data_IF_254036126229
#
_entry.id   IF_254036126229
#
_cell.length_a   1.000
_cell.length_b   1.000
_cell.length_c   1.000
_cell.angle_alpha   90.00
_cell.angle_beta   90.00
_cell.angle_gamma   90.00
#
_symmetry.space_group_name_H-M   'P 1'
#
loop_
_entity.id
_entity.type
_entity.pdbx_description
1 polymer ?
#
# COMPACT_ATOMS: atom_id res chain seq x y z
N UNK A 1 -8.17 35.62 27.68
CA UNK A 1 -9.21 35.06 28.05
C UNK A 1 -9.69 33.79 28.31
N UNK A 2 -9.72 32.40 29.09
CA UNK A 2 -9.40 31.28 29.10
C UNK A 2 -10.87 30.43 28.62
N UNK A 3 -10.98 30.20 27.35
CA UNK A 3 -12.24 28.98 27.29
C UNK A 3 -11.90 27.54 26.91
N UNK A 4 -12.82 27.47 28.43
CA UNK A 4 -12.57 26.03 28.84
C UNK A 4 -13.46 25.12 27.93
N UNK A 5 -13.41 24.32 27.22
CA UNK A 5 -14.31 23.41 26.47
C UNK A 5 -15.27 22.77 27.39
N UNK A 6 -16.42 22.96 26.88
CA UNK A 6 -17.44 21.91 28.01
C UNK A 6 -17.29 20.77 28.22
N UNK A 7 -16.64 20.07 29.17
CA UNK A 7 -16.44 18.96 29.98
C UNK A 7 -17.67 17.99 30.03
N UNK A 8 -18.57 17.75 29.13
CA UNK A 8 -19.97 16.95 29.47
C UNK A 8 -19.29 15.70 30.85
N UNK A 9 -19.85 16.01 31.72
CA UNK A 9 -20.02 15.09 32.68
C UNK A 9 -20.96 14.07 32.88
N UNK A 10 -20.86 12.47 32.42
CA UNK A 10 -21.89 11.52 32.89
C UNK A 10 -21.85 10.67 34.42
N UNK A 11 -22.36 10.59 35.30
CA UNK A 11 -22.32 10.10 36.22
C UNK A 11 -22.70 8.51 35.89
N UNK A 12 -22.09 7.69 35.72
CA UNK A 12 -22.39 5.92 35.22
C UNK A 12 -22.07 5.56 36.61
N UNK A 13 -22.79 4.72 37.06
CA UNK A 13 -23.07 3.47 38.27
C UNK A 13 -22.31 2.17 37.69
N UNK A 14 -21.18 1.17 38.03
CA UNK A 14 -20.84 0.14 37.37
C UNK A 14 -21.59 -0.69 37.82
N UNK A 15 -22.66 -1.25 37.69
CA UNK A 15 -24.09 -2.37 38.11
C UNK A 15 -23.13 -3.78 38.71
N UNK A 16 -21.89 -3.89 38.60
CA UNK A 16 -20.97 -5.50 39.03
C UNK A 16 -20.37 -4.97 40.23
N UNK A 17 -19.75 -3.83 40.56
CA UNK A 17 -18.88 -3.17 41.87
C UNK A 17 -19.50 -2.42 42.64
N UNK A 18 -20.34 -1.14 41.89
CA UNK A 18 -20.69 -0.26 42.44
C UNK A 18 -20.63 1.05 43.21
N UNK A 19 -19.17 1.30 42.35
CA UNK A 19 -18.16 2.30 41.70
C UNK A 19 -19.00 3.45 41.20
N UNK A 20 -18.89 4.62 41.88
CA UNK A 20 -19.26 5.75 40.94
C UNK A 20 -18.17 6.19 39.91
N UNK A 21 -18.53 5.76 39.23
CA UNK A 21 -17.66 6.03 37.76
C UNK A 21 -18.17 7.60 37.14
N UNK A 22 -16.88 8.95 37.22
CA UNK A 22 -16.83 9.80 36.51
C UNK A 22 -16.15 10.01 34.62
N UNK A 23 -17.06 9.96 34.18
CA UNK A 23 -17.16 9.51 32.72
C UNK A 23 -16.65 11.22 32.62
N UNK A 24 -15.22 11.28 31.82
CA UNK A 24 -15.19 12.77 31.14
C UNK A 24 -14.90 12.68 29.86
N UNK A 25 -15.81 13.01 28.82
CA UNK A 25 -15.50 13.01 27.16
C UNK A 25 -14.92 14.25 26.52
N UNK A 26 -14.15 13.51 26.28
CA UNK A 26 -12.78 14.69 25.39
C UNK A 26 -13.41 14.39 24.12
N UNK A 27 -14.37 14.77 23.61
CA UNK A 27 -14.86 15.17 22.23
C UNK A 27 -14.27 16.58 21.78
N UNK A 28 -12.93 16.38 20.87
CA UNK A 28 -12.47 17.44 20.06
C UNK A 28 -13.13 17.46 18.57
N UNK A 29 -14.32 17.35 18.13
CA UNK A 29 -15.27 17.43 16.91
C UNK A 29 -14.46 18.31 15.84
N UNK A 30 -13.45 18.68 16.18
CA UNK A 30 -12.33 19.29 14.71
C UNK A 30 -11.28 18.99 14.39
N UNK A 31 -10.96 17.25 15.21
CA UNK A 31 -9.99 16.44 14.54
C UNK A 31 -10.02 15.40 13.69
N UNK A 32 -10.64 15.18 13.07
CA UNK A 32 -10.86 14.86 11.59
C UNK A 32 -9.86 15.75 10.94
N UNK A 33 -8.64 15.41 10.94
CA UNK A 33 -7.84 15.85 10.11
C UNK A 33 -8.05 15.30 8.66
N UNK A 34 -9.29 15.79 8.32
CA UNK A 34 -9.62 16.26 6.87
C UNK A 34 -8.63 15.81 5.71
N UNK A 35 -8.66 14.39 5.62
CA UNK A 35 -7.59 13.64 4.74
C UNK A 35 -7.65 14.46 3.52
N UNK A 36 -6.08 15.42 3.14
CA UNK A 36 -6.36 16.29 2.39
C UNK A 36 -6.17 15.67 0.73
N UNK A 37 -7.42 15.93 0.25
CA UNK A 37 -7.58 15.37 -1.25
C UNK A 37 -7.56 16.54 -2.12
N UNK A 38 -6.57 16.47 -2.68
CA UNK A 38 -6.53 17.45 -4.24
C UNK A 38 -7.60 17.62 -5.13
N UNK A 39 -8.38 18.51 -5.49
CA UNK A 39 -9.99 18.60 -5.60
C UNK A 39 -9.23 18.94 -7.47
N UNK A 40 -8.42 18.33 -8.15
CA UNK A 40 -8.13 18.09 -9.45
C UNK A 40 -9.30 17.89 -10.41
N UNK A 41 -10.66 18.63 -10.92
CA UNK A 41 -11.47 18.61 -11.43
C UNK A 41 -11.16 18.73 -13.09
N UNK A 42 -11.10 17.44 -13.67
CA UNK A 42 -12.68 16.61 -13.50
C UNK A 42 -11.83 15.13 -12.83
N UNK A 43 -11.07 15.20 -12.72
CA UNK A 43 -10.47 14.16 -11.74
C UNK A 43 -10.07 13.96 -10.57
N UNK A 44 -11.17 14.25 -9.72
CA UNK A 44 -10.61 14.63 -8.00
C UNK A 44 -9.76 13.39 -7.55
N UNK A 45 -8.86 13.39 -6.50
CA UNK A 45 -8.25 11.81 -6.58
C UNK A 45 -7.64 12.18 -5.62
N UNK A 46 -6.97 10.71 -4.85
CA UNK A 46 -5.84 10.63 -3.81
C UNK A 46 -5.02 10.58 -5.14
N UNK A 47 -3.53 11.24 -4.35
CA UNK A 47 -2.20 11.24 -5.45
C UNK A 47 -1.53 10.17 -4.36
N UNK A 48 -0.26 9.37 -5.27
CA UNK A 48 0.38 8.46 -4.35
C UNK A 48 1.64 9.55 -4.70
N UNK A 49 2.77 9.20 -3.95
CA UNK A 49 3.83 9.98 -3.77
C UNK A 49 4.95 9.12 -4.27
N UNK A 50 6.20 8.87 -5.45
CA UNK A 50 6.48 8.81 -6.09
C UNK A 50 7.83 8.98 -6.03
N UNK A 51 9.15 8.50 -5.98
CA UNK A 51 10.70 9.13 -6.09
C UNK A 51 10.63 9.00 -7.66
N UNK A 52 10.77 10.18 -7.80
CA UNK A 52 11.45 10.53 -9.75
C UNK A 52 12.47 9.97 -9.85
N UNK A 53 14.25 9.61 -8.85
CA UNK A 53 15.03 9.04 -9.04
C UNK A 53 14.67 7.49 -9.57
N UNK A 54 13.59 6.73 -8.52
CA UNK A 54 12.87 5.43 -9.11
C UNK A 54 13.20 5.22 -10.01
N UNK A 55 11.92 5.80 -10.12
CA UNK A 55 10.86 6.04 -11.75
C UNK A 55 12.07 6.18 -12.83
N UNK A 56 13.10 6.98 -12.74
CA UNK A 56 13.85 7.39 -14.16
C UNK A 56 14.70 6.22 -14.26
N UNK A 57 15.39 5.06 -13.08
CA UNK A 57 15.69 3.63 -12.93
C UNK A 57 14.96 3.10 -13.39
N UNK A 58 13.79 3.24 -13.29
CA UNK A 58 12.84 1.83 -14.22
C UNK A 58 13.10 1.68 -15.37
N UNK A 59 12.80 2.98 -16.23
CA UNK A 59 12.74 3.55 -17.69
C UNK A 59 14.64 3.16 -18.48
N UNK A 60 15.78 3.14 -17.30
CA UNK A 60 16.83 2.73 -17.71
C UNK A 60 16.87 1.74 -18.76
N UNK A 61 17.63 1.40 -19.54
CA UNK A 61 17.72 0.61 -20.87
C UNK A 61 18.51 -0.66 -20.01
N UNK A 62 19.37 -0.52 -19.25
CA UNK A 62 19.70 -1.87 -18.00
C UNK A 62 18.78 -2.39 -16.57
N UNK A 63 17.39 -1.47 -16.95
CA UNK A 63 17.12 -1.69 -15.41
C UNK A 63 16.62 -3.15 -15.33
N UNK A 64 16.80 -3.99 -16.41
CA UNK A 64 15.89 -5.35 -16.10
C UNK A 64 14.58 -5.51 -16.02
N UNK A 65 13.90 -4.40 -16.01
CA UNK A 65 12.48 -4.11 -16.06
C UNK A 65 12.10 -4.16 -17.48
N UNK A 66 10.93 -4.55 -17.60
CA UNK A 66 10.18 -4.74 -19.08
C UNK A 66 9.43 -3.54 -19.04
N UNK A 67 8.47 -3.30 -20.39
CA UNK A 67 7.24 -2.24 -20.14
C UNK A 67 6.29 -3.28 -19.36
N UNK A 68 5.86 -4.43 -19.74
CA UNK A 68 5.01 -5.30 -18.70
C UNK A 68 5.22 -5.08 -17.40
N UNK A 69 6.50 -5.43 -16.77
CA UNK A 69 6.44 -4.68 -15.23
C UNK A 69 6.25 -3.81 -15.13
N UNK A 70 6.58 -2.47 -15.57
CA UNK A 70 6.42 -1.05 -15.30
C UNK A 70 4.23 -1.12 -15.59
N UNK A 71 3.53 -1.33 -16.70
CA UNK A 71 3.16 -1.63 -16.63
C UNK A 71 2.01 -1.81 -15.42
N UNK A 72 2.24 -3.05 -14.68
CA UNK A 72 2.02 -3.95 -14.02
C UNK A 72 2.03 -2.96 -12.97
N UNK A 73 3.07 -2.42 -12.59
CA UNK A 73 3.60 -1.44 -11.31
C UNK A 73 3.15 -0.53 -11.04
N UNK A 74 2.30 0.35 -12.56
CA UNK A 74 1.63 1.60 -12.53
C UNK A 74 0.07 1.07 -11.86
N UNK A 75 -0.29 0.03 -12.54
CA UNK A 75 -1.66 -0.69 -12.35
C UNK A 75 -1.70 -1.07 -10.56
N UNK A 76 -0.45 -1.33 -10.19
CA UNK A 76 -0.69 -1.16 -8.44
C UNK A 76 -0.43 -0.05 -8.03
N UNK A 77 0.12 1.01 -8.42
CA UNK A 77 0.01 2.43 -7.68
C UNK A 77 -1.45 3.39 -7.75
N UNK A 78 -1.82 2.87 -9.20
CA UNK A 78 -3.61 3.33 -9.38
C UNK A 78 -4.54 2.42 -9.04
N UNK A 79 -4.68 1.27 -8.47
CA UNK A 79 -5.49 0.53 -8.25
C UNK A 79 -5.21 -0.38 -6.62
N UNK A 80 -4.32 -0.15 -6.07
CA UNK A 80 -4.10 -0.09 -4.47
C UNK A 80 -5.36 0.65 -3.75
N UNK A 81 -5.56 -0.07 -2.71
CA UNK A 81 -5.72 1.14 -1.53
C UNK A 81 -4.71 1.68 -0.93
N UNK A 82 -5.49 2.25 0.45
CA UNK A 82 -4.91 3.67 1.02
C UNK A 82 -3.65 2.92 2.16
N UNK A 83 -2.79 3.70 1.84
CA UNK A 83 -1.62 3.15 3.37
C UNK A 83 -1.09 2.11 3.46
N UNK A 84 -0.87 1.49 1.51
CA UNK A 84 -0.31 0.22 1.43
C UNK A 84 -0.89 -0.83 1.77
N UNK A 85 -1.95 -1.06 1.96
CA UNK A 85 -2.96 -2.14 2.14
C UNK A 85 -2.65 -3.03 0.91
N UNK A 86 -3.16 -4.05 0.67
CA UNK A 86 -2.90 -5.04 -0.06
C UNK A 86 -4.29 -4.52 -1.32
N UNK A 87 -3.80 -5.16 -3.02
CA UNK A 87 -4.45 -4.88 -3.99
C UNK A 87 -5.07 -6.32 -4.04
N UNK A 88 -6.44 -6.60 -3.33
CA UNK A 88 -6.96 -7.85 -3.43
C UNK A 88 -7.99 -8.47 -4.64
N UNK A 89 -7.36 -8.17 -6.04
CA UNK A 89 -7.18 -8.94 -7.41
C UNK A 89 -6.64 -10.09 -7.36
N UNK A 90 -7.30 -11.35 -7.99
CA UNK A 90 -6.68 -12.37 -8.62
C UNK A 90 -5.58 -12.41 -9.99
N UNK A 91 -4.67 -13.26 -10.33
CA UNK A 91 -4.05 -12.92 -11.22
C UNK A 91 -4.79 -13.47 -12.58
N UNK A 92 -5.90 -13.84 -12.33
CA UNK A 92 -7.01 -13.73 -13.30
C UNK A 92 -7.75 -12.16 -13.79
N UNK A 93 -8.26 -11.74 -12.72
CA UNK A 93 -8.60 -10.19 -12.97
C UNK A 93 -7.94 -9.39 -12.84
N UNK A 94 -6.37 -9.65 -12.84
CA UNK A 94 -6.06 -8.51 -13.39
C UNK A 94 -5.56 -8.91 -14.74
N UNK A 95 -5.41 -10.40 -15.36
CA UNK A 95 -5.23 -10.82 -16.62
C UNK A 95 -6.03 -9.94 -17.63
N UNK A 96 -7.68 -9.84 -16.90
CA UNK A 96 -8.65 -9.70 -18.06
C UNK A 96 -8.41 -8.01 -18.17
N UNK A 97 -8.39 -7.28 -17.16
CA UNK A 97 -8.19 -5.89 -16.82
C UNK A 97 -7.31 -5.43 -18.03
N UNK A 98 -5.48 -5.86 -17.78
CA UNK A 98 -4.26 -5.36 -18.16
C UNK A 98 -4.24 -6.11 -19.57
N UNK A 99 -4.81 -7.19 -19.91
CA UNK A 99 -4.80 -8.15 -21.09
C UNK A 99 -3.65 -9.33 -20.52
N UNK A 100 -3.47 -10.37 -21.40
CA UNK A 100 -2.41 -11.70 -21.29
C UNK A 100 -3.02 -12.87 -20.56
N UNK A 101 -2.05 -13.23 -20.25
CA UNK A 101 -2.21 -14.65 -18.97
C UNK A 101 -1.92 -14.59 -17.78
N UNK A 102 -2.80 -15.38 -17.13
CA UNK A 102 -2.12 -15.01 -15.28
C UNK A 102 -1.24 -15.83 -15.51
N UNK A 103 -0.77 -16.45 -16.06
CA UNK A 103 0.85 -17.27 -15.30
C UNK A 103 1.61 -16.13 -15.88
N UNK A 104 1.41 -14.96 -16.72
CA UNK A 104 2.47 -14.35 -16.72
C UNK A 104 2.38 -13.06 -15.87
N UNK A 105 1.27 -12.62 -15.39
CA UNK A 105 1.10 -11.45 -14.29
C UNK A 105 1.59 -12.10 -12.81
N UNK A 106 1.33 -13.60 -12.52
CA UNK A 106 2.27 -14.30 -11.55
C UNK A 106 3.84 -14.07 -11.16
N UNK A 107 4.55 -14.19 -12.58
CA UNK A 107 5.61 -14.21 -12.91
C UNK A 107 6.30 -12.63 -12.60
N UNK A 108 5.67 -12.13 -13.10
CA UNK A 108 6.06 -10.40 -13.06
C UNK A 108 5.95 -9.91 -11.84
N UNK A 109 4.93 -10.14 -11.19
CA UNK A 109 4.46 -9.99 -9.57
C UNK A 109 5.45 -10.48 -8.82
N UNK A 110 6.49 -12.07 -9.24
CA UNK A 110 7.48 -12.41 -8.45
C UNK A 110 8.57 -11.35 -8.77
N UNK A 111 9.08 -10.88 -10.19
CA UNK A 111 9.93 -10.15 -10.40
C UNK A 111 10.06 -8.66 -9.73
N UNK A 112 8.69 -7.91 -9.51
CA UNK A 112 8.54 -6.92 -8.97
C UNK A 112 8.48 -6.93 -7.23
N UNK A 113 8.44 -7.90 -7.01
CA UNK A 113 8.40 -8.26 -5.52
C UNK A 113 9.94 -8.79 -5.61
N UNK A 114 10.61 -9.55 -6.10
CA UNK A 114 12.37 -9.83 -6.04
C UNK A 114 12.89 -8.48 -6.16
N UNK A 115 12.82 -7.53 -6.13
CA UNK A 115 13.32 -6.19 -6.66
C UNK A 115 12.63 -4.89 -5.90
N UNK A 116 11.42 -5.34 -4.73
CA UNK A 116 11.49 -4.69 -3.83
C UNK A 116 10.46 -3.55 -4.31
N UNK A 117 10.13 -3.23 -5.45
CA UNK A 117 8.74 -2.66 -5.69
C UNK A 117 7.37 -2.80 -4.90
N UNK A 118 6.94 -4.46 -5.15
CA UNK A 118 5.76 -4.84 -3.93
C UNK A 118 6.38 -5.82 -3.26
N UNK A 119 5.45 -5.64 -2.39
CA UNK A 119 5.49 -6.63 -1.01
C UNK A 119 4.43 -7.77 -0.79
N UNK A 120 4.69 -8.68 -0.57
CA UNK A 120 3.78 -9.71 0.27
C UNK A 120 3.02 -9.27 1.09
N UNK A 121 1.95 -8.71 1.08
CA UNK A 121 0.83 -8.09 2.45
C UNK A 121 -0.07 -9.45 2.70
N UNK A 122 -0.64 -10.26 1.99
CA UNK A 122 -1.43 -11.27 2.38
C UNK A 122 -1.11 -12.26 1.56
N UNK A 123 -1.77 -13.85 2.50
CA UNK A 123 -1.74 -14.80 1.61
C UNK A 123 -3.03 -15.38 2.03
N UNK A 124 -3.50 -16.00 0.67
CA UNK A 124 -4.75 -16.82 0.96
C UNK A 124 -4.34 -17.88 0.08
N UNK A 125 -4.72 -19.19 1.41
CA UNK A 125 -3.88 -20.58 0.46
C UNK A 125 -2.76 -20.57 -0.58
N UNK A 126 -2.68 -20.73 -1.39
CA UNK A 126 -1.22 -20.89 -2.48
C UNK A 126 -1.19 -18.86 -3.27
N UNK A 127 -2.31 -18.36 -2.76
CA UNK A 127 -2.46 -17.29 -3.57
C UNK A 127 -1.79 -16.28 -2.72
N UNK A 128 -1.18 -15.01 -3.47
CA UNK A 128 -0.20 -13.92 -2.56
C UNK A 128 -0.71 -12.77 -3.12
N UNK A 129 -1.41 -12.28 -2.38
CA UNK A 129 -1.88 -11.11 -2.53
C UNK A 129 -0.30 -9.46 -2.12
N UNK A 130 -0.34 -8.63 -3.37
CA UNK A 130 1.02 -7.92 -3.15
C UNK A 130 0.25 -6.55 -2.51
N UNK A 131 0.95 -5.95 -1.96
CA UNK A 131 1.37 -4.29 -1.88
C UNK A 131 2.26 -3.59 -2.71
N UNK A 132 1.83 -2.14 -2.48
CA UNK A 132 2.90 -0.92 -3.43
C UNK A 132 4.01 -1.21 -2.10
N UNK A 133 5.47 -1.47 -2.55
CA UNK A 133 6.28 -1.06 -0.90
C UNK A 133 6.63 0.56 -1.09
N UNK A 134 5.43 0.98 0.40
CA UNK A 134 6.09 2.44 0.51
C UNK A 134 6.84 3.04 0.37
N UNK A 135 8.14 2.76 0.05
CA UNK A 135 9.72 3.19 -0.59
C UNK A 135 9.46 3.57 -1.69
N UNK A 136 8.97 2.72 -2.59
CA UNK A 136 8.45 2.47 -4.33
C UNK A 136 7.60 4.22 -4.66
N UNK A 137 6.31 3.33 -3.69
CA UNK A 137 5.22 4.54 -3.67
C UNK A 137 4.40 4.64 -2.77
N UNK A 138 3.81 5.71 -2.32
CA UNK A 138 2.70 5.61 -0.88
C UNK A 138 2.06 6.20 -1.32
N UNK A 139 0.29 5.73 -1.29
CA UNK A 139 -0.93 6.49 -0.96
C UNK A 139 -1.34 7.02 0.63
N UNK A 140 -1.14 8.10 0.65
CA UNK A 140 -1.03 8.85 2.21
C UNK A 140 -0.82 9.72 2.46
N UNK A 141 0.06 10.40 3.80
CA UNK A 141 0.47 11.59 4.13
C UNK A 141 2.18 11.00 4.05
N UNK A 142 2.61 12.45 4.17
CA UNK A 142 4.31 11.88 4.47
C UNK A 142 4.45 11.30 5.80
N UNK A 143 4.29 11.59 7.08
CA UNK A 143 4.22 11.45 8.27
C UNK A 143 3.78 9.86 8.52
N UNK A 144 2.79 9.60 7.72
CA UNK A 144 2.54 8.58 7.57
C UNK A 144 3.40 6.89 6.58
N UNK A 145 3.93 7.77 5.59
CA UNK A 145 4.94 7.05 4.62
C UNK A 145 6.23 6.99 5.74
N UNK A 146 6.85 7.76 5.97
CA UNK A 146 7.56 7.35 7.06
C UNK A 146 7.76 6.69 7.75
N UNK A 147 6.42 6.08 8.84
CA UNK A 147 5.96 4.93 9.70
C UNK A 147 6.43 3.96 8.63
N UNK A 148 5.62 3.89 7.85
CA UNK A 148 5.37 2.72 6.31
C UNK A 148 6.72 2.55 6.33
N UNK A 149 7.37 3.32 5.80
CA UNK A 149 8.65 2.93 5.08
C UNK A 149 10.09 2.33 6.34
N UNK A 150 9.79 2.33 7.73
CA UNK A 150 11.02 2.00 8.64
C UNK A 150 11.15 0.14 8.53
N UNK A 151 10.21 -0.47 8.22
CA UNK A 151 10.55 -2.26 7.94
C UNK A 151 10.16 -2.43 6.64
N UNK A 152 10.28 -1.78 5.28
CA UNK A 152 9.79 -2.14 3.93
C UNK A 152 11.81 -1.64 3.46
N UNK A 153 11.88 -3.13 2.65
CA UNK A 153 13.15 -3.35 2.10
C UNK A 153 13.36 -2.55 1.19
N UNK A 154 14.54 -1.66 0.63
CA UNK A 154 14.56 -0.69 -0.55
C UNK A 154 14.62 -1.52 -2.01
N UNK A 155 13.98 -1.27 -2.84
CA UNK A 155 13.79 -0.98 -3.91
C UNK A 155 15.15 -1.05 -4.80
N UNK A 156 15.20 -2.50 -5.71
CA UNK A 156 16.44 -2.43 -6.39
C UNK A 156 16.18 -2.34 -7.92
N UNK A 157 17.40 -1.91 -8.36
CA UNK A 157 17.34 -1.75 -10.00
C UNK A 157 18.90 -1.60 -10.35
N UNK A 158 19.16 -2.60 -10.90
CA UNK A 158 18.72 -3.38 -11.91
C UNK A 158 17.65 -4.77 -11.42
N UNK A 159 16.80 -4.86 -11.93
CA UNK A 159 15.91 -6.19 -11.18
C UNK A 159 16.64 -7.58 -11.04
N UNK A 160 16.85 -8.07 -9.53
CA UNK A 160 17.11 -9.43 -9.55
C UNK A 160 17.21 -10.79 -10.61
N UNK A 161 17.81 -11.46 -10.78
CA UNK A 161 17.65 -12.65 -11.52
C UNK A 161 17.03 -13.45 -11.39
N UNK A 162 15.95 -13.79 -11.96
CA UNK A 162 15.01 -15.04 -11.75
C UNK A 162 15.92 -16.21 -11.26
N UNK A 163 15.36 -16.93 -10.00
CA UNK A 163 16.22 -17.84 -9.60
C UNK A 163 15.85 -18.76 -10.68
N UNK A 164 17.09 -19.56 -11.00
CA UNK A 164 16.94 -20.23 -12.03
C UNK A 164 16.34 -21.37 -11.89
N UNK A 165 14.91 -21.85 -12.70
CA UNK A 165 14.16 -23.09 -12.46
C UNK A 165 14.89 -24.28 -12.24
N UNK A 166 14.99 -25.46 -11.12
CA UNK A 166 16.08 -26.14 -11.24
C UNK A 166 14.89 -27.36 -12.10
N UNK A 167 15.31 -27.38 -13.23
CA UNK A 167 14.38 -28.28 -14.00
C UNK A 167 14.93 -29.83 -13.31
N UNK A 168 13.62 -29.86 -12.48
CA UNK A 168 13.27 -31.50 -12.39
C UNK A 168 13.56 -32.46 -12.75
N UNK A 169 14.51 -32.68 -12.45
CA UNK A 169 15.00 -34.12 -13.97
C UNK A 169 14.12 -35.63 -13.73
N UNK A 170 13.10 -35.42 -14.91
CA UNK A 170 12.47 -36.33 -14.76
C UNK A 170 12.90 -37.76 -14.30
N UNK A 171 12.33 -37.94 -12.73
CA UNK A 171 12.54 -39.45 -12.52
C UNK A 171 11.08 -40.36 -12.61
#
# INVERSE_FOLDING_TARGET
MTGISPVRRGKAVNTETGELVQLSFFEDETVQRTRVRYDWTPYPGRHVNVPKVLLAKLYAKDSGYTKNHRDLFFFYLAHSPDGAEPLRLTYKEISEILGGRPATISTLLGTLHMGGLLLVAERVGRMKFYRVNPRAGFDGSAANQVEAVRDARLPVVPAPAAPAQKKKEAS
#
